data_IF_974959399003
#
_entry.id   IF_974959399003
#
_cell.length_a   1.000
_cell.length_b   1.000
_cell.length_c   1.000
_cell.angle_alpha   90.00
_cell.angle_beta   90.00
_cell.angle_gamma   90.00
#
_symmetry.space_group_name_H-M   'P 1'
#
loop_
_entity.id
_entity.type
_entity.pdbx_description
1 polymer ?
#
# COMPACT_ATOMS: atom_id res chain seq x y z
N UNK A 1 0.25 5.43 0.89
CA UNK A 1 1.36 6.31 1.05
C UNK A 1 1.42 6.00 2.73
N UNK A 2 2.52 5.85 3.50
CA UNK A 2 2.38 6.02 5.12
C UNK A 2 2.57 7.44 5.47
N UNK A 3 1.49 7.58 6.25
CA UNK A 3 1.33 8.65 7.39
C UNK A 3 2.39 8.57 8.80
N UNK A 4 3.68 9.74 8.58
CA UNK A 4 4.38 9.80 9.66
C UNK A 4 3.77 11.16 10.47
N UNK A 5 4.13 10.70 11.81
CA UNK A 5 3.30 11.66 12.97
C UNK A 5 4.68 11.74 13.78
N UNK A 6 5.48 12.98 13.72
CA UNK A 6 6.24 12.83 14.60
C UNK A 6 5.97 14.17 15.94
N UNK A 7 5.80 13.57 16.72
CA UNK A 7 4.99 13.99 18.05
C UNK A 7 6.54 14.46 19.19
N UNK A 8 6.50 16.08 19.36
CA UNK A 8 7.05 16.84 20.37
C UNK A 8 6.64 16.65 21.97
N UNK A 9 7.01 16.22 22.51
CA UNK A 9 6.68 15.79 23.84
C UNK A 9 7.33 16.05 25.21
N UNK A 10 6.60 17.16 25.38
CA UNK A 10 7.32 18.05 27.28
C UNK A 10 6.61 17.59 28.44
N UNK A 11 7.17 17.30 29.65
CA UNK A 11 6.38 17.23 30.63
C UNK A 11 5.21 16.43 30.95
N UNK A 12 5.64 15.27 30.09
CA UNK A 12 3.89 14.21 29.65
C UNK A 12 2.96 14.95 29.04
N UNK A 13 3.31 15.69 28.03
CA UNK A 13 2.00 16.32 27.33
C UNK A 13 2.92 16.84 25.66
N UNK A 14 1.40 16.24 24.80
CA UNK A 14 1.55 16.87 23.20
C UNK A 14 2.14 18.55 23.58
N UNK A 15 3.52 19.30 23.14
CA UNK A 15 3.61 20.35 22.96
C UNK A 15 3.30 20.76 20.95
N UNK A 16 3.74 19.60 20.34
CA UNK A 16 3.51 19.91 19.15
C UNK A 16 3.54 18.56 18.04
N UNK A 17 3.11 18.81 17.21
CA UNK A 17 3.84 17.84 15.81
C UNK A 17 3.80 18.08 14.82
N UNK A 18 4.63 17.09 14.15
CA UNK A 18 4.63 17.17 12.37
C UNK A 18 4.09 16.04 12.16
N UNK A 19 3.01 16.22 10.69
CA UNK A 19 2.31 15.07 9.96
C UNK A 19 3.34 15.53 8.44
N UNK A 20 3.43 14.59 7.65
CA UNK A 20 4.11 14.01 6.35
C UNK A 20 3.01 13.09 5.57
N UNK A 21 2.90 12.55 4.34
CA UNK A 21 2.50 11.81 3.86
C UNK A 21 3.46 10.95 3.30
N UNK A 22 4.27 10.43 3.43
CA UNK A 22 5.63 9.62 2.70
C UNK A 22 4.85 8.74 1.50
N UNK A 23 5.25 9.12 0.01
CA UNK A 23 4.96 7.87 -0.77
C UNK A 23 5.32 6.48 -0.64
N UNK A 24 4.56 5.45 -0.86
CA UNK A 24 5.30 4.40 -1.16
C UNK A 24 5.82 3.93 -2.52
N UNK A 25 6.33 3.96 -3.48
CA UNK A 25 6.75 3.29 -4.46
C UNK A 25 7.48 2.06 -4.73
N UNK A 26 6.74 0.54 -4.65
CA UNK A 26 7.32 -0.46 -5.10
C UNK A 26 8.86 0.03 -5.42
N UNK A 27 8.75 0.24 -6.27
CA UNK A 27 10.38 0.03 -7.32
C UNK A 27 11.54 0.72 -6.58
N UNK A 28 11.56 1.81 -5.58
CA UNK A 28 12.38 2.15 -4.99
C UNK A 28 13.04 1.98 -3.49
N UNK A 29 12.21 0.79 -3.54
CA UNK A 29 12.76 0.51 -2.44
C UNK A 29 12.97 -1.60 -1.97
N UNK A 30 13.93 -1.84 -1.05
CA UNK A 30 13.87 -3.25 -1.35
C UNK A 30 13.05 -3.68 -0.43
N UNK A 31 12.59 -4.62 -1.22
CA UNK A 31 11.43 -5.77 -0.21
C UNK A 31 11.81 -6.63 0.98
N UNK A 32 11.14 -6.26 1.68
CA UNK A 32 11.17 -7.01 3.35
C UNK A 32 11.40 -8.62 2.79
N UNK A 33 12.43 -9.18 3.13
CA UNK A 33 12.91 -10.78 2.99
C UNK A 33 11.38 -11.61 3.62
N UNK A 34 11.33 -11.35 5.17
CA UNK A 34 9.98 -12.43 5.78
C UNK A 34 8.89 -11.78 5.08
N UNK A 35 8.12 -10.82 4.95
CA UNK A 35 7.14 -10.45 4.20
C UNK A 35 6.91 -11.24 2.68
N UNK A 36 8.20 -10.90 2.25
CA UNK A 36 7.99 -11.43 0.60
C UNK A 36 7.92 -13.29 1.04
N UNK A 37 8.67 -13.90 1.92
CA UNK A 37 8.33 -15.06 1.93
C UNK A 37 7.06 -15.82 2.71
N UNK A 38 6.26 -14.61 3.37
CA UNK A 38 5.00 -14.93 3.37
C UNK A 38 4.07 -14.93 2.57
N UNK A 39 4.33 -13.71 1.62
CA UNK A 39 3.36 -13.64 1.08
C UNK A 39 3.67 -15.05 -0.31
N UNK A 40 4.61 -15.58 -0.79
CA UNK A 40 4.53 -16.07 -1.77
C UNK A 40 3.79 -17.52 -0.53
N UNK A 41 4.11 -17.95 0.09
CA UNK A 41 4.00 -19.16 1.22
C UNK A 41 2.15 -18.90 1.06
N UNK A 42 1.70 -17.88 1.14
CA UNK A 42 0.20 -17.89 1.25
C UNK A 42 -0.65 -18.10 -0.02
N UNK A 43 0.07 -17.25 -1.27
CA UNK A 43 -0.10 -17.78 -3.13
C UNK A 43 0.29 -18.91 -3.42
N UNK A 44 1.26 -19.67 -2.85
CA UNK A 44 1.51 -20.55 -3.30
C UNK A 44 0.11 -21.85 -3.77
N UNK A 45 -0.79 -21.84 -3.31
CA UNK A 45 -1.76 -22.82 -3.56
C UNK A 45 -2.83 -21.88 -4.77
N UNK A 46 -3.01 -21.06 -5.09
CA UNK A 46 -3.43 -20.13 -5.71
C UNK A 46 -2.74 -19.38 -7.19
N UNK A 47 -1.25 -19.61 -6.98
CA UNK A 47 -0.68 -18.85 -8.30
C UNK A 47 -1.56 -19.11 -9.61
N UNK A 48 -1.62 -19.85 -10.27
CA UNK A 48 -2.07 -19.95 -11.31
C UNK A 48 -3.21 -19.71 -11.71
N UNK A 49 -3.91 -19.61 -10.36
CA UNK A 49 -5.54 -18.74 -10.89
C UNK A 49 -5.27 -17.11 -10.94
N UNK A 50 -4.12 -17.04 -9.59
CA UNK A 50 -4.14 -15.58 -9.27
C UNK A 50 -3.29 -14.96 -10.64
N UNK A 51 -2.67 -15.77 -11.31
CA UNK A 51 -2.06 -15.42 -12.93
C UNK A 51 -2.65 -15.29 -14.26
N UNK A 52 -3.52 -15.83 -13.88
CA UNK A 52 -4.79 -16.18 -14.98
C UNK A 52 -4.96 -15.04 -15.53
N UNK A 53 -4.69 -14.61 -17.20
CA UNK A 53 -4.94 -13.71 -18.01
C UNK A 53 -6.34 -14.61 -18.63
N UNK A 54 -7.17 -13.53 -17.67
CA UNK A 54 -8.85 -13.05 -18.14
C UNK A 54 -9.15 -12.58 -19.44
N UNK A 55 -8.43 -11.72 -19.66
CA UNK A 55 -8.93 -10.36 -21.18
C UNK A 55 -7.70 -8.98 -20.85
N UNK A 56 -8.29 -8.40 -21.71
CA UNK A 56 -7.10 -7.39 -22.07
C UNK A 56 -8.33 -6.20 -22.12
N UNK A 57 -7.76 -4.73 -21.96
CA UNK A 57 -8.64 -3.53 -21.37
C UNK A 57 -7.93 -2.76 -22.96
N UNK A 58 -8.55 -1.86 -23.43
CA UNK A 58 -7.83 -0.83 -24.72
C UNK A 58 -8.01 0.37 -23.66
N UNK A 59 -8.26 0.34 -22.47
CA UNK A 59 -8.35 1.79 -22.13
C UNK A 59 -8.17 1.70 -20.35
N UNK A 60 -7.81 2.79 -19.84
CA UNK A 60 -7.88 3.01 -18.07
C UNK A 60 -9.19 2.46 -16.86
N UNK A 61 -8.87 1.60 -16.84
CA UNK A 61 -10.16 0.98 -15.80
C UNK A 61 -10.11 1.90 -14.07
N UNK A 62 -10.80 2.35 -13.80
CA UNK A 62 -10.79 3.10 -12.47
C UNK A 62 -11.95 2.94 -11.60
N UNK A 63 -11.60 2.77 -10.25
CA UNK A 63 -13.22 2.64 -9.64
C UNK A 63 -13.70 4.08 -8.83
N UNK A 64 -12.55 4.56 -8.46
CA UNK A 64 -13.26 6.19 -7.63
C UNK A 64 -14.24 6.63 -8.13
N UNK A 65 -15.17 6.94 -8.23
CA UNK A 65 -15.63 7.96 -9.15
C UNK A 65 -16.76 9.09 -8.06
N UNK A 66 -16.78 10.35 -8.61
CA UNK A 66 -17.95 10.89 -7.37
C UNK A 66 -19.12 11.13 -8.20
N UNK A 67 -19.52 10.78 -9.28
CA UNK A 67 -20.77 11.37 -10.29
C UNK A 67 -21.59 9.92 -9.95
N UNK A 68 -20.93 8.63 -10.12
CA UNK A 68 -21.62 7.42 -10.18
C UNK A 68 -21.81 6.29 -9.33
N UNK A 69 -22.02 6.87 -7.43
CA UNK A 69 -21.52 6.13 -6.56
C UNK A 69 -21.71 4.68 -6.31
N UNK A 70 -20.23 4.60 -5.88
CA UNK A 70 -20.39 2.95 -5.53
C UNK A 70 -20.99 2.68 -4.31
#
# INVERSE_FOLDING_TARGET
FLGVMDFDVRGGKVAAFKYKLLPVFANLIEPDAEMSALIGKVRAPYEDKLAEKLAITEGTLYRRGNFNGT
#
